data_IF_849564778066
#
_entry.id   IF_849564778066
#
_cell.length_a   1.000
_cell.length_b   1.000
_cell.length_c   1.000
_cell.angle_alpha   90.00
_cell.angle_beta   90.00
_cell.angle_gamma   90.00
#
_symmetry.space_group_name_H-M   'P 1'
#
loop_
_entity.id
_entity.type
_entity.pdbx_description
1 polymer ?
#
# COMPACT_ATOMS: atom_id res chain seq x y z
N UNK A 1 33.05 2.66 24.08
CA UNK A 1 32.25 1.99 23.40
C UNK A 1 32.88 2.20 22.15
N UNK A 2 33.19 0.46 21.77
CA UNK A 2 34.54 0.63 20.47
C UNK A 2 33.14 0.55 19.36
N UNK A 3 33.63 0.48 18.00
CA UNK A 3 32.64 0.40 17.10
C UNK A 3 31.95 -1.16 16.81
N UNK A 4 32.63 -2.25 17.17
CA UNK A 4 32.09 -3.50 17.53
C UNK A 4 31.16 -3.20 18.38
N UNK A 5 30.99 -3.00 19.37
CA UNK A 5 30.36 -3.01 20.41
C UNK A 5 28.90 -2.00 20.31
N UNK A 6 29.53 -1.00 19.38
CA UNK A 6 28.07 -0.35 18.81
C UNK A 6 27.62 -0.91 17.75
N UNK A 7 28.38 -1.75 16.75
CA UNK A 7 27.13 -2.66 16.20
C UNK A 7 26.23 -3.44 16.81
N UNK A 8 27.06 -4.31 17.67
CA UNK A 8 26.15 -5.34 17.79
C UNK A 8 24.81 -4.64 19.63
N UNK A 9 24.96 -3.11 19.80
CA UNK A 9 24.33 -2.63 20.52
C UNK A 9 23.19 -1.80 19.08
N UNK A 10 23.58 -1.84 17.93
CA UNK A 10 22.78 -1.54 16.96
C UNK A 10 22.23 -2.66 16.29
N UNK A 11 22.67 -3.46 16.52
CA UNK A 11 21.70 -4.75 15.88
C UNK A 11 20.70 -5.21 16.73
N UNK A 12 21.07 -5.55 18.63
CA UNK A 12 20.34 -5.89 19.41
C UNK A 12 18.92 -4.92 19.43
N UNK A 13 19.09 -3.18 18.96
CA UNK A 13 18.05 -2.45 18.92
C UNK A 13 17.35 -2.62 17.80
N UNK A 14 17.59 -3.74 16.85
CA UNK A 14 17.28 -4.34 15.56
C UNK A 14 17.46 -2.35 14.35
N UNK A 15 18.62 -1.72 14.57
CA UNK A 15 18.47 -1.06 13.85
C UNK A 15 19.43 -1.25 12.79
N UNK A 16 19.06 -2.23 11.91
CA UNK A 16 20.29 -2.64 11.40
C UNK A 16 20.14 -2.13 9.91
N UNK A 17 19.88 -1.28 9.19
CA UNK A 17 20.01 -0.18 8.45
C UNK A 17 21.37 0.75 8.71
N UNK A 18 21.23 1.21 10.40
CA UNK A 18 22.48 2.16 10.80
C UNK A 18 23.81 0.95 11.09
N UNK A 19 23.54 -0.11 11.18
CA UNK A 19 24.55 -1.29 11.94
C UNK A 19 25.53 -1.16 10.22
N UNK A 20 24.57 -1.71 9.02
CA UNK A 20 25.41 -2.23 7.60
C UNK A 20 26.37 -0.26 7.10
N UNK A 21 25.20 0.46 7.91
CA UNK A 21 26.63 1.50 6.80
C UNK A 21 27.68 2.32 7.75
N UNK A 22 27.13 2.05 9.16
CA UNK A 22 27.96 2.73 10.47
C UNK A 22 29.66 3.47 10.22
N UNK A 23 30.43 1.88 9.36
CA UNK A 23 31.81 2.19 9.06
C UNK A 23 31.47 2.86 7.90
N UNK A 24 30.84 2.98 6.64
CA UNK A 24 31.07 4.41 5.89
C UNK A 24 30.51 5.54 5.83
N UNK A 25 29.72 5.56 6.82
CA UNK A 25 28.83 7.15 7.47
C UNK A 25 30.43 7.77 8.51
N UNK A 26 30.90 7.04 8.74
CA UNK A 26 31.80 7.08 9.95
C UNK A 26 32.97 7.95 8.83
N UNK A 27 33.85 7.12 8.21
CA UNK A 27 34.32 7.65 7.21
C UNK A 27 34.32 8.47 6.50
N UNK A 28 33.14 8.99 5.76
CA UNK A 28 32.45 9.91 4.97
C UNK A 28 32.56 11.61 6.18
N UNK A 29 32.23 11.26 7.30
CA UNK A 29 31.95 12.17 8.30
C UNK A 29 33.28 12.94 8.80
N UNK A 30 34.46 12.16 8.45
CA UNK A 30 35.90 12.20 8.87
C UNK A 30 36.36 12.92 7.73
N UNK A 31 36.04 12.25 6.41
CA UNK A 31 36.72 13.36 5.03
C UNK A 31 35.72 14.34 4.69
N UNK A 32 34.60 14.62 5.10
CA UNK A 32 34.12 15.79 5.23
C UNK A 32 34.12 16.82 5.78
N UNK A 33 34.39 16.47 7.35
CA UNK A 33 34.25 17.03 8.89
C UNK A 33 32.56 17.55 8.82
N UNK A 34 32.27 16.39 9.00
CA UNK A 34 30.34 16.91 9.04
C UNK A 34 30.46 16.70 10.83
N UNK A 35 29.19 17.47 10.68
CA UNK A 35 28.99 17.99 12.00
C UNK A 35 28.18 16.68 13.06
N UNK A 36 29.19 16.51 14.17
CA UNK A 36 28.05 15.30 15.04
C UNK A 36 26.94 15.26 14.59
N UNK A 37 25.90 16.18 14.64
CA UNK A 37 24.41 15.91 14.25
C UNK A 37 24.22 15.58 13.12
N UNK A 38 24.61 16.01 12.50
CA UNK A 38 24.50 15.46 10.53
C UNK A 38 24.94 13.95 10.56
N UNK A 39 26.25 13.52 11.43
CA UNK A 39 26.27 12.06 10.98
C UNK A 39 25.55 11.16 11.33
N UNK A 40 24.76 11.57 12.55
CA UNK A 40 23.66 10.84 13.47
C UNK A 40 22.71 11.44 12.62
N UNK A 41 21.51 12.54 12.11
CA UNK A 41 20.87 12.34 11.00
C UNK A 41 21.04 11.44 9.88
N UNK A 42 22.42 11.27 9.48
CA UNK A 42 22.40 10.47 7.97
C UNK A 42 21.89 9.17 8.26
N UNK A 43 22.75 8.81 9.55
CA UNK A 43 22.69 7.51 9.85
C UNK A 43 21.50 6.87 10.03
N UNK A 44 20.34 8.17 11.09
CA UNK A 44 18.81 7.72 11.10
C UNK A 44 18.28 7.50 10.31
N UNK A 45 18.64 8.14 9.00
CA UNK A 45 17.97 8.41 7.40
C UNK A 45 17.55 7.21 6.80
N UNK A 46 19.09 6.52 6.41
CA UNK A 46 19.67 5.53 6.44
C UNK A 46 18.72 4.23 6.97
N UNK A 47 18.26 4.23 8.19
CA UNK A 47 17.48 3.51 8.85
C UNK A 47 15.90 3.29 8.45
N UNK A 48 15.91 4.43 8.33
CA UNK A 48 14.01 5.25 7.95
C UNK A 48 14.09 4.63 7.04
N UNK A 49 14.80 4.72 5.82
CA UNK A 49 14.51 4.56 4.28
C UNK A 49 14.47 2.88 4.09
N UNK A 50 15.57 2.27 5.30
CA UNK A 50 16.25 0.83 4.73
C UNK A 50 14.33 0.06 5.88
N UNK A 51 13.99 1.06 6.98
CA UNK A 51 12.42 0.11 7.48
C UNK A 51 11.38 0.33 6.36
N UNK A 52 11.20 1.94 5.43
CA UNK A 52 10.36 1.85 4.50
C UNK A 52 10.68 1.00 3.77
N UNK A 53 11.79 0.73 3.21
CA UNK A 53 11.75 -0.63 1.65
C UNK A 53 11.34 -1.72 2.35
N UNK A 54 11.95 -2.07 3.55
CA UNK A 54 11.18 -3.55 4.23
C UNK A 54 9.79 -3.43 4.51
N UNK A 55 8.98 -2.66 4.43
CA UNK A 55 7.79 -2.30 4.61
C UNK A 55 7.12 -2.27 3.33
N UNK A 56 7.44 -2.02 2.62
CA UNK A 56 6.92 -1.81 0.99
C UNK A 56 7.11 -3.04 0.31
N UNK A 57 8.48 -3.94 0.23
CA UNK A 57 9.04 -4.60 0.17
C UNK A 57 8.09 -6.28 0.67
N UNK A 58 7.34 -5.89 1.86
CA UNK A 58 6.61 -7.24 2.66
C UNK A 58 5.10 -6.38 2.28
N UNK A 59 4.68 -5.38 2.25
CA UNK A 59 3.47 -5.56 1.97
C UNK A 59 2.90 -6.15 0.27
N UNK A 60 3.90 -5.29 -0.55
CA UNK A 60 4.05 -5.82 -1.86
C UNK A 60 3.79 -7.26 -2.48
N UNK A 61 4.97 -7.95 -1.50
CA UNK A 61 4.48 -9.73 -1.70
C UNK A 61 3.19 -9.96 -0.70
N UNK A 62 2.65 -9.28 -0.02
CA UNK A 62 1.65 -9.74 0.96
C UNK A 62 0.40 -9.31 -0.35
N UNK A 63 0.63 -8.38 -0.85
CA UNK A 63 -0.74 -8.16 -2.43
C UNK A 63 -1.07 -9.37 -3.37
N UNK A 64 0.15 -10.04 -3.49
CA UNK A 64 0.26 -11.15 -4.30
C UNK A 64 -0.53 -10.43 -5.53
N UNK A 65 0.18 -9.48 -6.15
CA UNK A 65 -0.31 -9.12 -7.67
C UNK A 65 0.27 -10.06 -8.43
N UNK A 66 -0.35 -10.70 -9.98
CA UNK A 66 0.06 -11.06 -11.22
C UNK A 66 1.21 -10.73 -11.65
N UNK A 67 1.21 -9.26 -11.88
CA UNK A 67 2.57 -8.86 -12.27
C UNK A 67 2.96 -7.63 -11.70
N UNK A 68 3.74 -7.80 -10.64
CA UNK A 68 4.43 -7.46 -9.20
C UNK A 68 5.06 -5.91 -9.93
N UNK A 69 5.91 -6.11 -10.89
CA UNK A 69 6.56 -5.00 -11.38
C UNK A 69 5.69 -3.89 -12.44
N UNK A 70 4.70 -3.84 -12.69
CA UNK A 70 3.87 -2.79 -12.77
C UNK A 70 3.68 -1.63 -11.67
N UNK A 71 4.03 -0.32 -12.57
CA UNK A 71 3.85 0.53 -12.02
C UNK A 71 3.28 1.58 -12.73
N UNK A 72 2.69 2.99 -12.31
CA UNK A 72 1.76 3.82 -13.12
C UNK A 72 2.79 4.11 -14.04
N UNK A 73 4.62 4.54 -13.65
CA UNK A 73 5.08 5.87 -14.67
C UNK A 73 5.87 4.84 -15.89
N UNK A 74 5.72 3.09 -15.54
CA UNK A 74 5.79 2.03 -17.16
C UNK A 74 4.10 2.25 -17.79
N UNK A 75 3.19 2.57 -17.42
CA UNK A 75 1.88 2.26 -17.97
C UNK A 75 1.89 3.31 -19.31
N UNK A 76 1.87 3.11 -20.62
CA UNK A 76 1.25 3.71 -21.86
C UNK A 76 0.23 4.75 -21.92
N UNK A 77 -0.12 5.68 -21.36
CA UNK A 77 -1.37 6.45 -21.51
C UNK A 77 -1.89 6.63 -22.80
N UNK A 78 -1.04 6.92 -23.82
CA UNK A 78 -1.31 6.87 -25.45
C UNK A 78 -1.92 5.83 -26.03
N UNK A 79 -1.67 4.62 -25.60
CA UNK A 79 -2.67 3.41 -26.34
C UNK A 79 -3.93 3.14 -25.58
N UNK A 80 -4.47 3.89 -24.51
CA UNK A 80 -6.23 4.39 -24.61
C UNK A 80 -6.13 5.93 -24.25
N UNK A 81 -5.99 6.76 -25.27
CA UNK A 81 -6.22 8.34 -25.11
C UNK A 81 -7.87 8.78 -24.32
N UNK A 82 -8.77 7.89 -24.32
CA UNK A 82 -10.02 8.21 -23.81
C UNK A 82 -9.83 8.08 -22.50
N UNK A 83 -8.90 7.27 -21.86
CA UNK A 83 -8.50 7.32 -20.46
C UNK A 83 -8.58 8.65 -19.64
N UNK A 84 -8.76 8.90 -18.55
CA UNK A 84 -8.90 10.18 -17.63
C UNK A 84 -7.54 10.40 -17.23
N UNK A 85 -6.43 10.98 -17.77
CA UNK A 85 -4.91 10.93 -16.58
C UNK A 85 -5.50 11.31 -15.34
N UNK A 86 -6.03 12.11 -15.42
CA UNK A 86 -6.10 13.37 -14.02
C UNK A 86 -6.94 12.35 -12.44
N UNK A 87 -7.72 11.81 -13.29
CA UNK A 87 -8.67 10.64 -12.29
C UNK A 87 -7.31 9.67 -11.99
N UNK A 88 -6.99 9.31 -13.33
CA UNK A 88 -5.58 8.00 -12.95
C UNK A 88 -4.95 8.82 -11.55
N UNK A 89 -4.26 9.73 -11.96
CA UNK A 89 -3.37 10.43 -10.80
C UNK A 89 -3.86 10.51 -9.48
N UNK A 90 -4.90 10.60 -9.39
CA UNK A 90 -6.29 11.35 -8.15
C UNK A 90 -6.17 9.26 -7.22
N UNK A 91 -6.77 8.73 -8.17
CA UNK A 91 -6.28 7.50 -7.65
C UNK A 91 -5.28 7.01 -6.82
N UNK A 92 -3.90 7.11 -7.71
CA UNK A 92 -2.88 6.63 -7.80
C UNK A 92 -2.13 7.54 -6.36
N UNK A 93 -3.07 8.63 -5.66
CA UNK A 93 -2.37 9.17 -4.38
C UNK A 93 -3.18 8.59 -3.13
N UNK A 94 -4.07 7.19 -3.39
CA UNK A 94 -4.72 6.37 -2.51
C UNK A 94 -5.72 7.23 -1.41
N UNK A 95 -6.13 8.71 -1.76
CA UNK A 95 -6.91 9.51 -1.28
C UNK A 95 -8.62 8.31 -0.74
N UNK A 96 -9.02 7.99 -2.25
CA UNK A 96 -10.40 7.28 -2.01
C UNK A 96 -10.09 6.04 -0.88
N UNK A 97 -8.93 5.36 -0.95
CA UNK A 97 -8.73 3.89 0.62
C UNK A 97 -9.31 4.92 1.79
N UNK A 98 -8.10 5.90 1.46
CA UNK A 98 -8.53 6.47 2.81
C UNK A 98 -9.99 7.55 3.10
N UNK A 99 -10.79 7.07 2.32
CA UNK A 99 -12.59 7.72 2.44
C UNK A 99 -13.59 6.62 2.60
N UNK A 100 -12.36 5.77 1.90
CA UNK A 100 -13.54 4.51 2.30
C UNK A 100 -14.58 4.77 0.77
N UNK A 101 -13.89 4.76 -0.20
CA UNK A 101 -14.72 5.17 -1.67
C UNK A 101 -14.19 3.92 -2.36
N UNK A 102 -15.01 3.42 -3.32
CA UNK A 102 -15.03 2.32 -4.09
C UNK A 102 -14.60 3.13 -5.42
N UNK A 103 -13.75 2.23 -6.59
CA UNK A 103 -12.88 2.53 -7.62
C UNK A 103 -13.62 1.20 -8.55
N UNK A 104 -14.37 1.74 -9.99
CA UNK A 104 -14.60 0.55 -10.61
C UNK A 104 -13.74 0.60 -12.31
N UNK A 105 -13.46 0.15 -12.64
CA UNK A 105 -12.78 -0.12 -14.36
C UNK A 105 -13.81 -0.71 -15.07
N UNK A 106 -14.14 0.77 -16.19
CA UNK A 106 -15.06 -0.01 -16.94
C UNK A 106 -14.76 0.12 -18.09
N UNK A 107 -14.87 0.01 -19.48
CA UNK A 107 -14.45 -0.55 -20.85
C UNK A 107 -14.33 -1.58 -21.31
N UNK A 108 -13.76 -1.83 -23.36
CA UNK A 108 -13.35 -3.32 -23.47
C UNK A 108 -12.30 -3.73 -23.03
N UNK A 109 -12.24 -5.33 -23.36
CA UNK A 109 -10.63 -6.06 -22.99
C UNK A 109 -10.25 -5.34 -23.73
N UNK A 110 -9.02 -5.77 -23.34
CA UNK A 110 -7.49 -5.09 -23.66
C UNK A 110 -7.51 -3.59 -23.82
N UNK A 111 -8.21 -2.99 -22.96
CA UNK A 111 -7.50 -1.05 -22.63
C UNK A 111 -6.37 -1.00 -21.64
N UNK A 112 -5.88 -2.27 -21.29
CA UNK A 112 -5.03 -2.14 -20.15
C UNK A 112 -5.18 -1.77 -18.91
N UNK A 113 -6.56 -1.92 -18.01
CA UNK A 113 -7.08 -1.90 -16.80
C UNK A 113 -6.87 -2.76 -15.87
N UNK A 114 -6.28 -3.80 -16.12
CA UNK A 114 -5.58 -5.03 -15.23
C UNK A 114 -4.11 -4.80 -14.64
N UNK A 115 -3.58 -4.32 -16.08
CA UNK A 115 -2.15 -3.67 -15.26
C UNK A 115 -2.59 -2.39 -14.90
N UNK A 116 -3.41 -1.63 -15.03
CA UNK A 116 -3.49 -0.04 -14.30
C UNK A 116 -4.01 -0.47 -12.60
N UNK A 117 -4.96 -1.42 -12.50
CA UNK A 117 -5.27 -1.51 -11.38
C UNK A 117 -4.72 -1.69 -10.17
N UNK A 118 -3.62 -3.22 -10.87
CA UNK A 118 -2.00 -3.23 -9.90
C UNK A 118 -1.18 -2.16 -9.70
N UNK A 119 -0.67 -0.94 -10.54
CA UNK A 119 -0.17 0.02 -10.60
C UNK A 119 -0.87 0.86 -9.56
N UNK A 120 -2.00 0.99 -9.83
CA UNK A 120 -2.69 1.82 -8.22
C UNK A 120 -2.67 1.11 -6.98
N UNK A 121 -2.54 -0.43 -7.43
CA UNK A 121 -2.52 -1.16 -5.77
C UNK A 121 -1.21 -1.05 -5.56
N UNK A 122 -0.21 -0.70 -6.42
CA UNK A 122 1.30 -0.44 -6.09
C UNK A 122 1.37 1.04 -5.67
N UNK A 123 0.61 1.76 -5.43
CA UNK A 123 0.99 3.67 -5.74
C UNK A 123 0.44 3.58 -4.50
N UNK A 124 -0.84 2.75 -3.94
CA UNK A 124 -1.23 2.67 -2.53
C UNK A 124 -0.11 2.36 -0.92
N UNK A 125 -0.25 0.88 -1.76
CA UNK A 125 1.46 0.51 -0.79
C UNK A 125 2.44 1.37 -0.60
N UNK A 126 2.91 2.31 -1.72
CA UNK A 126 3.71 3.38 -1.37
C UNK A 126 3.01 4.17 -0.37
N UNK A 127 2.39 4.38 -0.22
CA UNK A 127 0.83 5.40 0.48
C UNK A 127 0.88 5.10 1.68
N UNK A 128 1.37 3.51 2.14
CA UNK A 128 1.45 2.83 3.21
C UNK A 128 -0.21 1.88 3.94
N UNK A 129 -0.94 2.41 3.03
CA UNK A 129 -1.73 1.07 2.84
C UNK A 129 -1.50 -0.57 2.52
N UNK A 130 -1.85 -1.28 3.53
CA UNK A 130 -2.21 -2.82 2.94
C UNK A 130 -3.33 -3.01 1.45
N UNK A 131 -2.67 -4.03 0.97
CA UNK A 131 -3.52 -4.06 -0.85
C UNK A 131 -3.85 -5.74 -0.62
N UNK A 132 -4.53 -5.93 -1.33
CA UNK A 132 -4.70 -7.54 -1.88
C UNK A 132 -5.34 -7.76 -2.82
N UNK A 133 -4.53 -8.17 -4.21
CA UNK A 133 -4.99 -8.75 -5.29
C UNK A 133 -5.81 -9.84 -5.20
N UNK A 134 -6.74 -9.99 -6.19
CA UNK A 134 -7.07 -11.41 -6.60
C UNK A 134 -8.02 -11.15 -7.73
N UNK A 135 -7.77 -12.15 -8.55
CA UNK A 135 -8.54 -12.61 -9.82
C UNK A 135 -9.54 -12.91 -9.39
N UNK A 136 -10.88 -12.50 -10.22
CA UNK A 136 -12.24 -12.98 -9.58
C UNK A 136 -12.46 -14.70 -9.48
N UNK A 137 -12.17 -15.21 -10.35
CA UNK A 137 -11.81 -16.40 -10.47
C UNK A 137 -11.14 -17.12 -9.48
N UNK A 138 -10.27 -16.77 -9.19
CA UNK A 138 -9.41 -17.60 -7.88
C UNK A 138 -10.10 -16.76 -6.76
N UNK A 139 -10.66 -15.57 -6.28
CA UNK A 139 -11.05 -15.52 -5.20
C UNK A 139 -12.33 -16.33 -5.29
N UNK A 140 -13.13 -16.64 -5.71
CA UNK A 140 -14.74 -17.52 -5.99
C UNK A 140 -14.66 -18.75 -5.82
N UNK A 141 -13.25 -19.46 -6.31
CA UNK A 141 -13.07 -20.75 -5.64
C UNK A 141 -12.26 -20.79 -4.15
N UNK A 142 -11.38 -19.79 -3.70
CA UNK A 142 -10.53 -19.62 -2.55
C UNK A 142 -12.18 -19.66 -1.78
N UNK A 143 -13.16 -18.91 -2.09
CA UNK A 143 -14.64 -18.48 -1.10
C UNK A 143 -15.14 -19.92 -1.21
N UNK A 144 -15.24 -20.80 -2.07
CA UNK A 144 -16.08 -22.06 -2.44
C UNK A 144 -14.83 -23.20 -1.12
N UNK A 145 -13.75 -23.46 -1.58
CA UNK A 145 -12.85 -24.03 -0.53
C UNK A 145 -13.48 -24.03 1.01
N UNK A 146 -13.30 -22.48 1.38
CA UNK A 146 -13.51 -21.75 2.26
C UNK A 146 -14.97 -22.49 3.05
N UNK A 147 -15.78 -22.48 2.09
CA UNK A 147 -17.15 -22.96 2.53
C UNK A 147 -17.08 -24.56 2.63
N UNK A 148 -16.36 -25.12 2.02
CA UNK A 148 -16.60 -26.76 2.39
C UNK A 148 -15.68 -26.47 3.92
N UNK A 149 -14.85 -26.37 3.72
CA UNK A 149 -14.08 -26.06 5.14
C UNK A 149 -15.01 -25.19 6.60
N UNK A 150 -15.94 -25.11 6.67
CA UNK A 150 -16.69 -23.94 7.21
C UNK A 150 -16.25 -22.72 7.66
N UNK A 151 -15.33 -22.14 7.29
CA UNK A 151 -14.20 -21.03 7.34
C UNK A 151 -14.48 -19.98 6.74
N UNK A 152 -15.84 -19.97 5.66
CA UNK A 152 -16.22 -18.76 4.95
C UNK A 152 -16.05 -17.51 5.73
N UNK A 153 -16.97 -17.53 6.58
CA UNK A 153 -17.08 -16.43 7.69
C UNK A 153 -15.88 -15.57 7.68
N UNK A 154 -15.01 -16.07 8.40
CA UNK A 154 -13.54 -15.80 9.04
C UNK A 154 -12.84 -15.04 7.56
N UNK A 155 -12.70 -16.39 6.54
CA UNK A 155 -12.45 -16.00 5.27
C UNK A 155 -13.16 -14.51 4.71
N UNK A 156 -14.14 -14.63 4.52
CA UNK A 156 -14.78 -12.81 4.24
C UNK A 156 -14.62 -11.64 5.52
N UNK A 157 -14.08 -12.32 6.60
CA UNK A 157 -14.06 -10.86 7.45
C UNK A 157 -12.14 -10.66 7.44
N UNK A 158 -10.98 -11.23 6.96
CA UNK A 158 -10.23 -11.18 6.42
C UNK A 158 -10.12 -10.55 5.31
N UNK A 159 -11.10 -10.82 4.09
CA UNK A 159 -10.87 -9.75 3.05
C UNK A 159 -11.30 -8.66 3.31
N UNK A 160 -12.43 -8.23 4.09
CA UNK A 160 -13.29 -7.67 4.51
C UNK A 160 -12.17 -6.49 5.63
N UNK A 161 -11.32 -6.92 6.45
CA UNK A 161 -10.41 -6.09 7.28
C UNK A 161 -9.23 -5.22 6.25
N UNK A 162 -8.77 -5.60 5.30
CA UNK A 162 -8.17 -4.80 3.87
C UNK A 162 -8.68 -4.11 3.75
N UNK A 163 -7.42 -2.69 4.12
CA UNK A 163 -7.88 -1.78 3.13
C UNK A 163 -8.35 -1.08 2.18
N UNK A 164 -7.57 -2.03 0.93
CA UNK A 164 -7.73 -1.81 -0.44
C UNK A 164 -8.05 -3.63 -1.04
N UNK A 165 -9.17 -3.61 -1.37
CA UNK A 165 -9.18 -5.36 -2.14
C UNK A 165 -9.05 -4.95 -3.18
N UNK A 166 -8.59 -5.60 -4.14
CA UNK A 166 -8.41 -5.55 -5.89
C UNK A 166 -8.93 -6.79 -6.27
N UNK A 167 -10.09 -6.68 -7.09
CA UNK A 167 -10.47 -8.00 -7.25
C UNK A 167 -10.46 -7.94 -9.34
N UNK A 168 -10.02 -8.12 -10.09
CA UNK A 168 -9.72 -8.61 -11.13
C UNK A 168 -10.16 -9.50 -12.52
N UNK A 169 -11.70 -9.10 -12.77
CA UNK A 169 -12.35 -10.10 -13.84
C UNK A 169 -11.50 -9.66 -15.50
N UNK A 170 -10.64 -10.43 -15.57
CA UNK A 170 -9.93 -11.24 -16.75
C UNK A 170 -11.14 -11.77 -17.38
N UNK A 171 -11.64 -11.22 -18.04
CA UNK A 171 -12.87 -11.77 -18.97
C UNK A 171 -11.99 -12.77 -19.52
N UNK A 172 -12.85 -14.23 -19.47
CA UNK A 172 -12.13 -15.16 -20.23
C UNK A 172 -12.61 -15.18 -21.25
N UNK A 173 -11.58 -15.14 -23.02
CA UNK A 173 -12.46 -15.99 -24.03
C UNK A 173 -13.30 -15.02 -24.63
N UNK A 174 -12.25 -14.81 -26.42
CA UNK A 174 -12.83 -15.16 -27.24
C UNK A 174 -13.95 -16.32 -27.29
N UNK A 175 -15.23 -16.45 -26.88
CA UNK A 175 -16.10 -17.75 -27.00
C UNK A 175 -17.60 -17.24 -27.56
N UNK A 176 -17.46 -17.28 -28.68
CA UNK A 176 -19.03 -17.11 -29.60
C UNK A 176 -19.85 -18.74 -29.08
N UNK A 177 -20.17 -18.58 -27.47
CA UNK A 177 -21.49 -19.30 -27.15
C UNK A 177 -22.20 -18.05 -26.90
N UNK A 178 -23.94 -18.25 -26.47
CA UNK A 178 -25.02 -17.48 -26.25
C UNK A 178 -24.77 -18.48 -24.68
N UNK A 179 -24.20 -17.77 -23.46
CA UNK A 179 -24.66 -18.16 -22.72
C UNK A 179 -25.46 -16.90 -22.05
N UNK A 180 -26.12 -17.46 -20.76
CA UNK A 180 -27.34 -16.91 -19.96
C UNK A 180 -27.10 -15.24 -19.65
N UNK A 181 -28.11 -15.24 -19.55
CA UNK A 181 -27.93 -13.65 -18.67
C UNK A 181 -27.44 -13.88 -17.11
N UNK A 182 -26.54 -13.61 -16.80
CA UNK A 182 -26.37 -13.00 -15.04
C UNK A 182 -26.19 -11.75 -14.97
N UNK A 183 -26.97 -11.20 -14.87
CA UNK A 183 -26.85 -9.66 -14.75
C UNK A 183 -27.13 -9.41 -13.09
N UNK A 184 -26.23 -8.93 -11.85
CA UNK A 184 -25.78 -8.52 -10.87
C UNK A 184 -26.31 -7.48 -10.84
N UNK A 185 -27.53 -7.36 -10.85
CA UNK A 185 -28.22 -6.11 -10.08
C UNK A 185 -28.71 -6.46 -8.46
N UNK A 186 -28.41 -6.61 -7.78
CA UNK A 186 -28.33 -6.43 -6.33
C UNK A 186 -28.24 -5.40 -5.63
N UNK A 187 -29.03 -4.15 -5.19
CA UNK A 187 -28.63 -3.24 -4.40
C UNK A 187 -28.86 -4.15 -3.12
N UNK A 188 -27.66 -4.28 -1.89
CA UNK A 188 -27.50 -4.28 -1.14
C UNK A 188 -27.72 -2.75 -0.19
N UNK A 189 -28.72 -2.06 -0.45
CA UNK A 189 -28.74 -0.92 0.60
C UNK A 189 -29.13 -2.30 2.08
N UNK A 190 -28.45 -2.50 3.09
CA UNK A 190 -28.43 -2.97 4.65
C UNK A 190 -28.06 -1.86 5.48
N UNK A 191 -28.56 -0.41 5.24
CA UNK A 191 -29.08 0.34 6.89
C UNK A 191 -29.17 0.07 7.87
N UNK A 192 -27.83 0.17 9.13
CA UNK A 192 -28.09 0.14 10.34
C UNK A 192 -26.50 0.25 10.94
N UNK A 193 -26.26 1.42 11.36
CA UNK A 193 -26.74 2.65 12.06
C UNK A 193 -25.92 2.40 13.40
N UNK A 194 -25.48 3.48 14.01
CA UNK A 194 -24.95 3.67 15.24
C UNK A 194 -24.41 2.92 16.32
N UNK A 195 -23.72 2.93 16.67
CA UNK A 195 -22.86 2.49 18.31
C UNK A 195 -21.87 2.68 17.35
N UNK A 196 -20.37 3.33 18.38
CA UNK A 196 -20.09 4.51 19.71
C UNK A 196 -19.43 5.12 19.05
N UNK A 197 -19.71 6.66 19.63
CA UNK A 197 -18.89 7.94 19.97
C UNK A 197 -18.22 7.09 20.65
N UNK A 198 -16.71 8.07 19.61
CA UNK A 198 -15.53 8.49 20.63
C UNK A 198 -14.28 8.60 20.09
N UNK A 199 -13.74 9.54 19.31
CA UNK A 199 -12.56 10.33 18.66
C UNK A 199 -11.75 10.06 17.55
N UNK A 200 -11.42 10.86 16.98
CA UNK A 200 -10.38 10.82 15.92
C UNK A 200 -9.22 10.32 16.63
N UNK A 201 -8.40 9.32 16.25
CA UNK A 201 -7.35 9.25 16.44
C UNK A 201 -6.08 10.28 15.85
N UNK A 202 -6.24 11.53 16.05
CA UNK A 202 -4.93 12.36 15.55
C UNK A 202 -3.54 11.70 15.50
N UNK A 203 -2.58 11.21 14.72
CA UNK A 203 -1.09 10.62 14.78
C UNK A 203 -0.82 11.82 15.82
N UNK A 204 -0.20 11.23 16.64
CA UNK A 204 0.56 12.47 17.68
C UNK A 204 2.33 12.81 17.21
N UNK A 205 2.07 13.52 16.50
CA UNK A 205 3.93 14.30 16.49
C UNK A 205 3.75 14.91 17.82
N UNK A 206 5.05 14.94 18.32
CA UNK A 206 5.97 15.53 18.94
C UNK A 206 5.90 17.08 18.91
N UNK A 207 6.32 17.05 20.48
CA UNK A 207 6.50 18.66 20.60
C UNK A 207 7.38 19.32 20.35
N UNK A 208 7.48 20.55 19.88
CA UNK A 208 8.20 21.63 21.25
C UNK A 208 8.23 23.53 21.47
N UNK A 209 8.10 23.52 21.83
CA UNK A 209 8.25 25.25 23.03
C UNK A 209 7.58 26.30 21.94
N UNK A 210 7.37 27.07 22.31
CA UNK A 210 7.31 28.57 22.25
C UNK A 210 7.04 29.40 23.25
N UNK A 211 7.51 30.22 24.08
CA UNK A 211 7.60 31.07 24.91
C UNK A 211 7.18 32.85 24.08
N UNK A 212 6.01 33.22 24.12
CA UNK A 212 5.85 34.49 23.81
C UNK A 212 4.91 35.34 24.55
N UNK A 213 5.50 36.39 25.11
CA UNK A 213 5.15 37.04 26.17
C UNK A 213 3.66 37.98 25.18
N UNK A 214 2.71 39.04 25.87
CA UNK A 214 1.79 39.70 25.43
C UNK A 214 2.39 40.98 25.49
N UNK A 215 1.46 41.68 24.04
CA UNK A 215 1.62 43.31 23.82
C UNK A 215 0.63 43.99 24.27
N UNK A 216 0.39 45.55 24.58
CA UNK A 216 -0.48 45.95 25.94
C UNK A 216 -1.65 46.22 25.18
#
# INVERSE_FOLDING_TARGET
MNLVELDHALRKLRLSGMAAVLETRLRQAQSEKLAPIDLVSTLVADELVRRQDRLFERRHKQARFRDPDRSLDSFDFDFNKKMNRALIHDLATARFVGQREDALFLGPPGTGKSPLAQAIGRAAIQQGYCVVYREAHTLMEEIAEATLAGTRKTHLAELAAVPLLIIDDLGCGSSRTPRPKICWKSSCAAKNARLRSSRPIVPSTTGASCSATPPP
#
